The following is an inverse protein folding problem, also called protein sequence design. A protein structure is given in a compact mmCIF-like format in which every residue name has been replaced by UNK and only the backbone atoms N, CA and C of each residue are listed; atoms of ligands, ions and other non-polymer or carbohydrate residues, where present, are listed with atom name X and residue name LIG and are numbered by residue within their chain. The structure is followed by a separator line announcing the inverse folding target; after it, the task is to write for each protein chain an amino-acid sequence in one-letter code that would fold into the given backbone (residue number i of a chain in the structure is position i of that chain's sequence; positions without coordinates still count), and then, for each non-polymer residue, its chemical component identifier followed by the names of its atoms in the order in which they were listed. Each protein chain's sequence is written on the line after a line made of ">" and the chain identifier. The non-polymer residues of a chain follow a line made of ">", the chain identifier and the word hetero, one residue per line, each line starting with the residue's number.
data_IF_309679144027
#
_entry.id   IF_309679144027
#
_cell.length_a   1.000
_cell.length_b   1.000
_cell.length_c   1.000
_cell.angle_alpha   90.00
_cell.angle_beta   90.00
_cell.angle_gamma   90.00
#
_symmetry.space_group_name_H-M   'P 1'
#
loop_
_entity.id
_entity.type
_entity.pdbx_description
1 polymer ?
#
# COMPACT_ATOMS: atom_id res chain seq x y z
N UNK A 1 84.80 -28.81 -1.80
CA UNK A 1 83.82 -28.15 -3.04
C UNK A 1 83.37 -29.48 -3.63
N UNK A 2 82.65 -30.06 -3.16
CA UNK A 2 80.17 -29.40 -3.13
C UNK A 2 80.17 -30.32 -4.56
N UNK A 3 78.79 -31.12 -4.67
CA UNK A 3 78.04 -31.45 -5.11
C UNK A 3 76.99 -32.31 -4.85
N UNK A 4 76.53 -32.36 -3.83
CA UNK A 4 74.56 -33.09 -4.21
C UNK A 4 73.32 -32.83 -4.89
N UNK A 5 72.97 -33.41 -5.15
CA UNK A 5 71.63 -32.83 -6.09
C UNK A 5 70.39 -32.54 -5.19
N UNK A 6 70.11 -31.54 -4.95
CA UNK A 6 68.96 -31.09 -4.22
C UNK A 6 67.88 -31.56 -5.15
N UNK A 7 66.76 -33.04 -4.16
CA UNK A 7 65.50 -32.70 -5.34
C UNK A 7 64.83 -31.57 -4.44
N UNK A 8 64.16 -30.95 -6.02
CA UNK A 8 63.37 -29.72 -6.21
C UNK A 8 61.63 -30.86 -5.47
N UNK A 9 61.04 -30.33 -4.64
CA UNK A 9 59.57 -30.24 -4.65
C UNK A 9 58.98 -30.36 -2.86
N UNK A 10 58.50 -29.24 -2.54
CA UNK A 10 57.13 -28.96 -2.65
C UNK A 10 56.00 -27.74 -3.36
N UNK A 11 56.15 -27.20 -4.18
CA UNK A 11 55.84 -26.24 -4.41
C UNK A 11 54.58 -26.24 -4.89
N UNK A 12 53.93 -27.87 -4.71
CA UNK A 12 52.54 -27.98 -5.26
C UNK A 12 51.58 -28.11 -3.74
N UNK A 13 51.81 -27.88 -2.68
CA UNK A 13 51.65 -27.69 -1.33
C UNK A 13 51.03 -26.70 -0.92
N UNK A 14 51.68 -25.37 -1.63
CA UNK A 14 51.60 -23.98 -1.01
C UNK A 14 50.53 -23.74 -1.80
N UNK A 15 50.09 -23.97 -3.39
CA UNK A 15 49.18 -23.36 -4.23
C UNK A 15 47.92 -23.88 -4.43
N UNK A 16 47.53 -25.39 -2.90
CA UNK A 16 46.40 -25.66 -2.59
C UNK A 16 45.52 -24.96 -1.63
N UNK A 17 46.64 -24.46 -0.40
CA UNK A 17 46.06 -23.65 0.76
C UNK A 17 45.79 -22.07 -0.16
N UNK A 18 46.41 -21.53 -0.80
CA UNK A 18 45.89 -20.10 -1.08
C UNK A 18 44.70 -19.66 -2.17
N UNK A 19 44.28 -21.29 -2.45
CA UNK A 19 42.81 -21.08 -3.62
C UNK A 19 41.58 -21.42 -2.69
N UNK A 20 41.88 -21.95 -1.16
CA UNK A 20 40.80 -22.02 -0.54
C UNK A 20 40.40 -20.78 0.18
N UNK A 21 41.07 -19.85 0.18
CA UNK A 21 41.28 -18.81 0.37
C UNK A 21 40.43 -17.68 -0.15
N UNK A 22 40.90 -17.38 -1.00
CA UNK A 22 40.20 -16.81 -2.34
C UNK A 22 39.27 -17.34 -2.45
N UNK A 23 38.99 -18.47 -2.76
CA UNK A 23 37.11 -19.31 -2.79
C UNK A 23 36.34 -17.97 -1.58
N UNK A 24 36.81 -18.70 -0.53
CA UNK A 24 36.03 -18.18 0.66
C UNK A 24 35.77 -16.37 0.70
N UNK A 25 36.79 -15.29 0.27
CA UNK A 25 36.96 -14.17 0.08
C UNK A 25 35.56 -13.79 -0.88
N UNK A 26 35.86 -14.55 -1.91
CA UNK A 26 34.61 -14.41 -3.10
C UNK A 26 32.95 -14.49 -2.09
N UNK A 27 33.19 -15.53 -1.95
CA UNK A 27 31.97 -15.93 -1.14
C UNK A 27 31.68 -15.11 -0.13
N UNK A 28 32.01 -14.30 0.70
CA UNK A 28 32.23 -13.36 1.40
C UNK A 28 31.37 -11.74 0.89
N UNK A 29 32.29 -11.55 0.04
CA UNK A 29 31.37 -10.29 -0.54
C UNK A 29 30.50 -11.03 -1.49
N UNK A 30 29.73 -11.90 -2.05
CA UNK A 30 29.07 -11.99 -2.63
C UNK A 30 28.00 -12.17 -1.88
N UNK A 31 27.72 -12.57 -0.37
CA UNK A 31 27.33 -12.82 0.70
C UNK A 31 26.73 -11.04 1.47
N UNK A 32 27.96 -10.21 1.13
CA UNK A 32 27.63 -8.93 1.71
C UNK A 32 26.95 -8.22 0.92
N UNK A 33 27.01 -8.45 -0.95
CA UNK A 33 26.27 -7.69 -1.68
C UNK A 33 24.85 -8.37 -1.66
N UNK A 34 24.51 -9.25 -1.29
CA UNK A 34 23.15 -10.15 -1.13
C UNK A 34 22.52 -9.40 0.16
N UNK A 35 23.11 -9.14 1.40
CA UNK A 35 22.67 -8.49 2.49
C UNK A 35 22.64 -7.12 2.49
N UNK A 36 23.57 -6.57 1.56
CA UNK A 36 23.36 -5.44 1.79
C UNK A 36 21.73 -5.08 0.28
N UNK A 37 21.68 -5.87 -0.48
CA UNK A 37 20.83 -5.81 -1.36
C UNK A 37 19.02 -6.29 -0.78
N UNK A 38 19.33 -7.39 0.28
CA UNK A 38 17.91 -7.31 0.99
C UNK A 38 17.84 -6.40 1.87
N UNK A 39 18.82 -5.55 2.77
CA UNK A 39 18.31 -3.86 3.45
C UNK A 39 18.18 -3.18 2.72
N UNK A 40 18.13 -2.57 1.35
CA UNK A 40 17.97 -2.07 0.60
C UNK A 40 16.39 -2.33 0.20
N UNK A 41 15.94 -3.64 -0.12
CA UNK A 41 14.75 -4.01 0.05
C UNK A 41 13.51 -3.36 0.33
N UNK A 42 14.47 -3.74 1.95
CA UNK A 42 13.70 -3.70 3.22
C UNK A 42 13.04 -2.37 3.24
N UNK A 43 14.07 -1.51 3.25
CA UNK A 43 14.53 -0.16 3.18
C UNK A 43 12.74 0.65 2.55
N UNK A 44 12.89 0.41 1.20
CA UNK A 44 12.08 0.75 0.09
C UNK A 44 10.90 0.45 0.54
N UNK A 45 10.19 -0.71 1.25
CA UNK A 45 9.26 -1.29 1.67
C UNK A 45 8.75 -0.38 2.85
N UNK A 46 9.99 -0.20 3.86
CA UNK A 46 9.61 0.77 4.93
C UNK A 46 9.21 2.10 4.64
N UNK A 47 10.06 2.84 3.42
CA UNK A 47 9.60 4.08 3.25
C UNK A 47 8.01 4.09 2.43
N UNK A 48 8.15 3.10 1.14
CA UNK A 48 6.50 2.87 0.46
C UNK A 48 5.21 3.08 1.53
N UNK A 49 5.36 2.23 2.88
CA UNK A 49 5.06 1.66 3.79
C UNK A 49 4.20 3.38 4.44
N UNK A 50 5.43 4.19 5.04
CA UNK A 50 5.53 5.58 5.29
C UNK A 50 4.24 5.85 4.46
N UNK A 51 5.02 6.20 3.29
CA UNK A 51 4.10 6.92 2.36
C UNK A 51 2.49 6.85 2.04
N UNK A 52 2.67 5.62 1.40
CA UNK A 52 0.68 5.24 1.66
C UNK A 52 0.14 5.39 3.09
N UNK A 53 1.00 5.48 4.68
CA UNK A 53 0.11 5.72 5.39
C UNK A 53 0.35 7.31 5.67
N UNK A 54 1.13 8.23 5.16
CA UNK A 54 0.65 9.30 5.12
C UNK A 54 -0.31 9.73 4.18
N UNK A 55 -0.14 9.40 3.23
CA UNK A 55 -1.24 9.43 1.54
C UNK A 55 -2.78 8.96 2.77
N UNK A 56 -2.97 8.17 3.16
CA UNK A 56 -4.34 7.64 3.61
C UNK A 56 -4.39 8.42 5.05
N UNK A 57 -3.28 9.04 5.55
CA UNK A 57 -3.99 10.10 7.23
C UNK A 57 -4.22 11.19 6.32
N UNK A 58 -3.60 11.77 5.51
CA UNK A 58 -4.15 12.95 4.47
C UNK A 58 -5.60 12.85 4.05
N UNK A 59 -5.63 12.12 3.46
CA UNK A 59 -6.74 11.77 2.35
C UNK A 59 -8.35 11.57 3.69
N UNK A 60 -7.91 11.01 4.60
CA UNK A 60 -8.79 10.28 5.97
C UNK A 60 -9.02 12.08 6.28
N UNK A 61 -8.35 12.70 7.01
CA UNK A 61 -8.50 14.03 7.77
C UNK A 61 -9.57 15.02 6.50
N UNK A 62 -9.04 15.22 5.88
CA UNK A 62 -9.86 15.88 4.00
C UNK A 62 -10.91 15.20 4.09
N UNK A 63 -11.62 14.02 3.98
CA UNK A 63 -12.52 13.01 3.69
C UNK A 63 -13.67 13.49 5.28
N UNK A 64 -13.40 14.01 6.36
CA UNK A 64 -13.79 13.98 7.28
C UNK A 64 -14.01 15.33 7.40
N UNK A 65 -12.85 16.36 7.29
CA UNK A 65 -13.75 17.92 7.37
C UNK A 65 -14.33 17.62 6.00
N UNK A 66 -14.36 17.33 4.63
CA UNK A 66 -15.31 17.49 3.71
C UNK A 66 -16.99 16.81 4.18
N UNK A 67 -16.78 15.93 5.00
CA UNK A 67 -17.94 15.09 5.23
C UNK A 67 -18.63 16.10 6.76
N UNK A 68 -17.93 16.61 7.49
CA UNK A 68 -18.47 17.74 8.54
C UNK A 68 -19.05 18.78 7.70
N UNK A 69 -18.25 19.13 7.00
CA UNK A 69 -18.72 20.44 5.77
C UNK A 69 -20.28 20.58 4.88
N UNK A 70 -20.22 19.24 4.56
CA UNK A 70 -21.47 19.10 3.86
C UNK A 70 -22.92 18.62 4.85
N UNK A 71 -22.21 18.31 6.10
CA UNK A 71 -23.31 17.70 6.96
C UNK A 71 -23.66 19.08 7.35
N UNK A 72 -22.79 20.56 7.81
CA UNK A 72 -23.29 21.56 8.19
C UNK A 72 -24.37 22.64 6.64
N UNK A 73 -23.45 22.31 5.35
CA UNK A 73 -24.51 22.55 4.06
C UNK A 73 -25.63 22.19 4.46
N UNK A 74 -25.83 21.27 4.87
CA UNK A 74 -27.23 20.35 4.46
C UNK A 74 -27.84 21.17 5.86
N UNK A 75 -27.94 21.59 7.27
CA UNK A 75 -28.70 21.85 8.27
C UNK A 75 -28.35 23.81 7.84
N UNK A 76 -27.32 24.15 7.24
CA UNK A 76 -27.60 25.56 6.85
C UNK A 76 -28.80 25.44 5.74
N UNK A 77 -28.78 24.94 4.76
CA UNK A 77 -30.32 24.42 3.75
C UNK A 77 -31.64 24.63 4.45
N UNK A 78 -31.15 23.73 5.69
CA UNK A 78 -32.41 23.40 6.10
C UNK A 78 -33.09 24.93 7.07
N UNK A 79 -32.11 25.54 7.81
CA UNK A 79 -32.09 26.98 8.06
C UNK A 79 -32.58 28.44 7.75
N UNK A 80 -32.01 27.74 6.05
CA UNK A 80 -32.38 29.03 5.12
C UNK A 80 -33.48 28.79 4.54
N UNK A 81 -34.30 27.73 4.61
CA UNK A 81 -35.77 27.23 4.01
C UNK A 81 -36.56 27.64 5.01
N UNK A 82 -36.38 27.50 6.44
CA UNK A 82 -37.28 27.65 7.73
C UNK A 82 -37.51 29.05 7.84
N UNK A 83 -36.06 29.78 7.36
CA UNK A 83 -36.06 31.29 7.11
C UNK A 83 -36.86 32.47 6.18
N UNK A 84 -37.05 31.29 5.17
CA UNK A 84 -37.74 31.89 3.83
C UNK A 84 -39.44 31.43 4.38
N UNK A 85 -39.51 29.69 4.60
CA UNK A 85 -40.95 29.97 5.25
C UNK A 85 -41.47 30.74 6.04
N UNK A 86 -41.01 31.72 7.14
CA UNK A 86 -41.38 32.51 8.02
C UNK A 86 -41.22 33.65 7.40
N UNK A 87 -40.49 34.31 6.23
CA UNK A 87 -40.91 35.39 5.77
C UNK A 87 -42.00 35.91 4.42
N UNK A 88 -42.36 34.53 4.48
CA UNK A 88 -43.32 34.65 3.48
C UNK A 88 -44.89 34.16 4.39
N UNK A 89 -45.91 35.17 4.04
CA UNK A 89 -46.91 34.78 4.77
C UNK A 89 -48.29 33.21 4.43
N UNK A 90 -47.47 32.85 3.40
CA UNK A 90 -48.11 31.51 3.00
C UNK A 90 -47.04 30.17 3.56
N UNK A 91 -46.87 30.33 4.65
CA UNK A 91 -46.20 29.35 5.49
C UNK A 91 -46.65 27.52 5.17
N UNK A 92 -47.76 27.06 4.52
CA UNK A 92 -47.78 26.16 4.68
C UNK A 92 -47.92 25.86 3.13
N UNK A 93 -47.71 26.27 2.12
CA UNK A 93 -47.31 25.80 0.95
C UNK A 93 -45.54 26.07 0.81
N UNK A 94 -45.21 27.14 1.30
CA UNK A 94 -43.74 27.20 1.13
C UNK A 94 -42.74 25.91 2.24
N UNK A 95 -43.23 25.14 2.84
CA UNK A 95 -43.07 24.42 4.12
C UNK A 95 -43.01 22.97 3.06
N UNK A 96 -44.40 23.13 2.64
CA UNK A 96 -44.58 21.68 1.74
C UNK A 96 -43.47 21.50 0.25
N UNK A 97 -42.95 23.16 -0.06
CA UNK A 97 -42.20 23.04 -1.26
C UNK A 97 -40.88 22.27 -0.40
N UNK A 98 -40.23 22.88 0.19
CA UNK A 98 -39.08 22.88 0.92
C UNK A 98 -39.35 21.08 1.60
N UNK A 99 -40.15 20.73 1.97
CA UNK A 99 -40.07 19.43 2.39
C UNK A 99 -39.76 18.50 1.05
N UNK A 100 -40.81 18.84 0.18
CA UNK A 100 -40.86 17.69 -1.28
C UNK A 100 -39.07 18.09 -1.76
N UNK A 101 -38.42 19.36 -2.15
CA UNK A 101 -37.56 19.22 -2.28
C UNK A 101 -36.11 18.72 -1.63
N UNK A 102 -36.14 18.17 -0.17
CA UNK A 102 -35.58 18.31 0.71
C UNK A 102 -35.94 16.22 0.43
N UNK A 103 -36.94 16.02 0.32
CA UNK A 103 -36.91 14.43 0.06
C UNK A 103 -36.32 14.20 -1.80
N UNK A 104 -36.42 14.70 -2.61
CA UNK A 104 -36.27 14.60 -4.24
C UNK A 104 -34.73 14.75 -3.57
N UNK A 105 -33.88 15.45 -2.78
CA UNK A 105 -32.29 15.44 -2.41
C UNK A 105 -31.72 14.52 -1.84
N UNK A 106 -32.46 13.72 -0.27
CA UNK A 106 -32.55 13.01 0.15
C UNK A 106 -32.53 11.64 -0.98
N UNK A 107 -33.13 11.52 -1.55
CA UNK A 107 -33.60 10.11 -2.73
C UNK A 107 -31.70 10.04 -3.87
N UNK A 108 -31.63 11.19 -4.09
CA UNK A 108 -30.51 11.59 -4.79
C UNK A 108 -29.45 11.11 -4.16
N UNK A 109 -29.10 11.76 -2.62
CA UNK A 109 -28.06 11.70 -2.30
C UNK A 109 -27.88 9.60 -1.84
N UNK A 110 -29.01 9.15 -1.38
CA UNK A 110 -28.88 8.14 -0.84
C UNK A 110 -29.19 7.16 -2.22
N UNK A 111 -29.37 7.43 -3.14
CA UNK A 111 -28.72 6.52 -4.50
C UNK A 111 -27.57 6.92 -5.14
N UNK A 112 -26.64 7.97 -4.90
CA UNK A 112 -25.69 8.32 -4.93
C UNK A 112 -24.82 7.77 -4.17
N UNK A 113 -25.21 7.46 -2.48
CA UNK A 113 -24.37 7.30 -1.84
C UNK A 113 -24.25 5.82 -1.33
N UNK A 114 -25.31 5.08 -2.38
CA UNK A 114 -25.50 3.74 -2.51
C UNK A 114 -24.79 3.11 -3.43
N UNK A 115 -24.21 3.65 -4.61
CA UNK A 115 -23.58 3.72 -5.81
C UNK A 115 -22.41 3.93 -5.40
N UNK A 116 -21.50 4.62 -4.46
CA UNK A 116 -20.57 4.89 -3.92
C UNK A 116 -20.11 4.06 -3.05
N UNK A 117 -20.84 3.19 -2.46
CA UNK A 117 -20.94 2.36 -1.36
C UNK A 117 -20.75 1.16 -2.07
N UNK A 118 -19.07 0.85 -2.00
CA UNK A 118 -18.29 -0.24 -2.67
C UNK A 118 -17.90 -1.03 -1.35
N UNK A 119 -18.63 -1.60 -0.67
CA UNK A 119 -18.80 -2.72 0.59
C UNK A 119 -17.81 -3.49 -0.22
N UNK A 120 -17.22 -3.62 -0.78
CA UNK A 120 -16.62 -5.42 -1.30
C UNK A 120 -15.14 -4.75 -0.87
N UNK A 121 -14.63 -6.57 -0.42
CA UNK A 121 -12.96 -6.18 -0.16
C UNK A 121 -11.91 -5.52 -1.71
N UNK A 122 -11.27 -4.56 -0.84
CA UNK A 122 -10.94 -4.26 -1.79
C UNK A 122 -10.25 -5.07 -3.40
N UNK A 123 -10.84 -4.69 -4.46
CA UNK A 123 -10.77 -5.50 -5.08
C UNK A 123 -9.17 -5.47 -6.26
N UNK A 124 -8.33 -4.68 -5.63
CA UNK A 124 -6.78 -4.64 -6.80
C UNK A 124 -5.86 -5.15 -5.52
N UNK A 125 -6.32 -5.67 -4.47
CA UNK A 125 -5.12 -6.57 -3.40
C UNK A 125 -5.36 -7.77 -3.17
N UNK A 126 -7.15 -8.10 -4.42
CA UNK A 126 -6.74 -9.96 -3.93
C UNK A 126 -7.03 -10.42 -5.08
N UNK A 127 -6.51 -9.63 -6.71
CA UNK A 127 -6.19 -10.49 -7.43
C UNK A 127 -4.49 -10.89 -7.44
N UNK A 128 -3.48 -8.99 -6.96
CA UNK A 128 -2.22 -9.92 -6.54
C UNK A 128 -1.88 -10.73 -6.00
N UNK A 129 -2.47 -10.45 -4.65
CA UNK A 129 -2.56 -11.90 -3.65
C UNK A 129 -3.15 -13.22 -4.16
N UNK A 130 -3.82 -13.44 -4.72
CA UNK A 130 -4.50 -14.45 -5.40
C UNK A 130 -3.33 -15.29 -6.62
N UNK A 131 -2.68 -14.44 -7.35
CA UNK A 131 -1.90 -14.60 -8.24
C UNK A 131 -0.23 -15.11 -7.46
N UNK A 132 -0.18 -14.27 -6.79
CA UNK A 132 1.18 -14.83 -5.66
C UNK A 132 0.96 -16.14 -5.00
N UNK A 133 -0.30 -16.37 -4.89
CA UNK A 133 -0.75 -17.65 -3.86
C UNK A 133 -0.87 -18.55 -4.77
N UNK A 134 -0.77 -18.30 -6.07
CA UNK A 134 -1.27 -19.39 -7.21
C UNK A 134 0.13 -20.35 -7.70
N UNK A 135 0.64 -19.14 -7.46
CA UNK A 135 2.45 -19.03 -8.37
C UNK A 135 3.22 -19.55 -7.21
N UNK A 136 3.05 -19.22 -6.20
CA UNK A 136 3.98 -19.97 -4.54
C UNK A 136 3.27 -21.44 -4.37
N UNK A 137 1.52 -22.08 -5.09
CA UNK A 137 1.53 -23.29 -5.12
C UNK A 137 2.25 -23.93 -6.08
N UNK A 138 2.49 -23.76 -7.50
CA UNK A 138 3.07 -23.92 -8.69
C UNK A 138 4.57 -24.52 -8.07
N UNK A 139 5.14 -23.50 -7.39
CA UNK A 139 6.69 -23.50 -7.24
C UNK A 139 7.28 -24.80 -6.18
N UNK A 140 6.02 -24.69 -5.03
CA UNK A 140 5.67 -25.77 -4.60
C UNK A 140 5.56 -27.13 -4.91
N UNK A 141 4.76 -27.55 -5.50
CA UNK A 141 4.32 -28.63 -6.28
C UNK A 141 5.77 -28.67 -7.37
N UNK A 142 6.18 -28.55 -8.42
CA UNK A 142 7.27 -28.40 -8.46
C UNK A 142 8.33 -29.07 -8.44
N UNK A 143 8.78 -28.69 -6.71
CA UNK A 143 9.95 -28.96 -6.38
C UNK A 143 9.67 -30.18 -4.88
N UNK A 144 8.49 -30.63 -5.77
CA UNK A 144 8.19 -31.93 -4.55
C UNK A 144 8.85 -33.48 -5.71
N UNK A 145 9.36 -33.61 -6.88
CA UNK A 145 9.53 -35.12 -7.74
C UNK A 145 11.11 -34.61 -7.73
#
# INVERSE_FOLDING_TARGET
>A
MDSAPRASAPDSARATATNGNSRRGVIDLARLAVEDTIRLVQQEIQLAKVEIQEMLRSNIKAAVILALAAVCALFFLVMLLVTVALVIPAHALVAGIETAVFLVLLLILALVGKSMLKIGPPPKTMTTLKEDAEWAKQVLKRNGK
#
